data_IF_140687021408
#
_entry.id   IF_140687021408
#
_cell.length_a   1.000
_cell.length_b   1.000
_cell.length_c   1.000
_cell.angle_alpha   90.00
_cell.angle_beta   90.00
_cell.angle_gamma   90.00
#
_symmetry.space_group_name_H-M   'P 1'
#
loop_
_entity.id
_entity.type
_entity.pdbx_description
1 polymer ?
#
# COMPACT_ATOMS: atom_id res chain seq x y z
N UNK A 1 -10.65 -67.63 -50.03
CA UNK A 1 -10.75 -66.02 -50.04
C UNK A 1 -11.88 -65.33 -49.86
N UNK A 2 -11.76 -64.86 -48.02
CA UNK A 2 -12.52 -64.70 -47.71
C UNK A 2 -12.20 -64.31 -45.91
N UNK A 3 -11.62 -63.26 -45.83
CA UNK A 3 -12.00 -62.83 -44.23
C UNK A 3 -10.68 -61.23 -44.46
N UNK A 4 -11.03 -60.73 -44.83
CA UNK A 4 -10.22 -58.97 -44.91
C UNK A 4 -10.78 -58.02 -44.77
N UNK A 5 -12.02 -58.22 -44.30
CA UNK A 5 -13.21 -56.76 -44.03
C UNK A 5 -13.30 -56.29 -42.82
N UNK A 6 -13.62 -57.74 -41.96
CA UNK A 6 -13.73 -57.00 -40.37
C UNK A 6 -12.82 -56.74 -39.84
N UNK A 7 -11.55 -56.83 -39.90
CA UNK A 7 -10.82 -55.93 -39.38
C UNK A 7 -10.38 -54.52 -39.44
N UNK A 8 -10.90 -54.18 -40.38
CA UNK A 8 -10.50 -52.28 -41.07
C UNK A 8 -11.77 -51.43 -39.97
N UNK A 9 -12.97 -51.72 -40.40
CA UNK A 9 -13.90 -51.49 -39.52
C UNK A 9 -13.82 -51.26 -37.93
N UNK A 10 -13.32 -52.39 -37.04
CA UNK A 10 -12.96 -52.20 -35.67
C UNK A 10 -11.92 -51.42 -35.64
N UNK A 11 -10.82 -51.09 -36.38
CA UNK A 11 -9.85 -50.12 -35.87
C UNK A 11 -9.95 -48.85 -36.26
N UNK A 12 -10.98 -48.66 -37.36
CA UNK A 12 -11.83 -46.74 -37.26
C UNK A 12 -12.33 -46.77 -36.51
N UNK A 13 -13.34 -47.46 -35.43
CA UNK A 13 -14.46 -47.31 -34.86
C UNK A 13 -13.47 -47.26 -33.49
N UNK A 14 -12.62 -47.78 -33.04
CA UNK A 14 -11.15 -47.65 -31.86
C UNK A 14 -11.16 -46.17 -32.10
N UNK A 15 -10.47 -45.52 -33.33
CA UNK A 15 -9.71 -44.53 -33.18
C UNK A 15 -10.52 -43.26 -33.24
N UNK A 16 -12.08 -43.82 -33.61
CA UNK A 16 -12.91 -42.45 -33.46
C UNK A 16 -13.57 -42.16 -31.86
N UNK A 17 -13.58 -43.63 -31.53
CA UNK A 17 -13.70 -43.60 -29.75
C UNK A 17 -12.77 -42.73 -29.29
N UNK A 18 -11.37 -43.07 -29.26
CA UNK A 18 -10.06 -42.58 -28.61
C UNK A 18 -10.19 -41.21 -29.14
N UNK A 19 -10.62 -40.86 -29.95
CA UNK A 19 -10.34 -39.04 -30.43
C UNK A 19 -11.98 -38.61 -29.73
N UNK A 20 -12.76 -38.98 -29.25
CA UNK A 20 -13.70 -38.24 -28.58
C UNK A 20 -14.08 -38.45 -26.90
N UNK A 21 -12.71 -39.37 -26.99
CA UNK A 21 -12.88 -39.75 -25.19
C UNK A 21 -11.26 -38.47 -25.35
N UNK A 22 -10.49 -38.54 -25.85
CA UNK A 22 -9.88 -36.61 -25.88
C UNK A 22 -10.37 -35.42 -25.82
N UNK A 23 -11.74 -35.56 -26.82
CA UNK A 23 -11.99 -34.30 -26.85
C UNK A 23 -13.03 -33.91 -25.82
N UNK A 24 -13.40 -35.59 -25.28
CA UNK A 24 -14.49 -34.64 -23.41
C UNK A 24 -13.63 -34.51 -22.37
N UNK A 25 -12.20 -35.31 -22.77
CA UNK A 25 -11.41 -34.93 -21.65
C UNK A 25 -10.90 -33.53 -21.63
N UNK A 26 -10.34 -33.21 -22.64
CA UNK A 26 -10.06 -31.49 -22.78
C UNK A 26 -10.90 -30.83 -22.48
N UNK A 27 -12.02 -30.49 -23.11
CA UNK A 27 -13.46 -30.05 -22.51
C UNK A 27 -13.35 -29.51 -21.01
N UNK A 28 -13.55 -31.39 -20.22
CA UNK A 28 -13.69 -31.33 -19.09
C UNK A 28 -12.48 -30.48 -18.49
N UNK A 29 -11.20 -30.47 -18.73
CA UNK A 29 -9.75 -29.69 -18.41
C UNK A 29 -10.17 -27.98 -18.60
N UNK A 30 -10.51 -27.74 -19.44
CA UNK A 30 -11.25 -26.52 -19.74
C UNK A 30 -12.05 -25.69 -18.81
N UNK A 31 -12.87 -26.54 -18.64
CA UNK A 31 -14.17 -26.25 -17.69
C UNK A 31 -13.50 -26.15 -16.04
N UNK A 32 -12.78 -27.05 -15.98
CA UNK A 32 -11.94 -26.84 -14.31
C UNK A 32 -10.91 -25.79 -14.38
N UNK A 33 -10.28 -25.89 -15.68
CA UNK A 33 -9.57 -24.06 -15.33
C UNK A 33 -10.37 -23.20 -15.61
N UNK A 34 -11.06 -23.12 -16.55
CA UNK A 34 -12.23 -21.83 -15.92
C UNK A 34 -12.50 -21.57 -14.67
N UNK A 35 -13.66 -22.65 -13.73
CA UNK A 35 -13.94 -22.54 -12.64
C UNK A 35 -12.75 -22.04 -11.41
N UNK A 36 -11.62 -22.67 -11.72
CA UNK A 36 -10.19 -22.36 -10.92
C UNK A 36 -9.79 -21.05 -11.00
N UNK A 37 -10.13 -20.43 -12.19
CA UNK A 37 -9.57 -19.01 -12.50
C UNK A 37 -10.98 -17.76 -12.21
N UNK A 38 -12.00 -18.29 -12.00
CA UNK A 38 -13.31 -17.68 -11.40
C UNK A 38 -13.17 -17.95 -9.85
N UNK A 39 -12.88 -18.93 -9.48
CA UNK A 39 -13.06 -18.93 -7.79
C UNK A 39 -11.33 -18.30 -7.20
N UNK A 40 -10.53 -18.19 -8.31
CA UNK A 40 -9.17 -17.40 -7.81
C UNK A 40 -9.95 -15.36 -7.77
N UNK A 41 -10.77 -15.02 -8.86
CA UNK A 41 -11.44 -14.21 -8.74
C UNK A 41 -12.32 -13.88 -8.11
N UNK A 42 -12.72 -14.88 -7.06
CA UNK A 42 -13.48 -14.60 -5.85
C UNK A 42 -12.80 -14.73 -4.45
N UNK A 43 -11.29 -15.00 -4.59
CA UNK A 43 -10.71 -15.81 -3.11
C UNK A 43 -9.67 -14.51 -3.07
N UNK A 44 -8.91 -13.84 -3.92
CA UNK A 44 -8.65 -12.42 -3.70
C UNK A 44 -9.30 -12.09 -2.57
N UNK A 45 -8.45 -10.68 -1.98
CA UNK A 45 -9.19 -10.11 -1.36
C UNK A 45 -9.78 -8.78 -2.37
N UNK A 46 -10.61 -8.47 -3.26
CA UNK A 46 -11.12 -6.99 -3.96
C UNK A 46 -10.88 -5.99 -2.99
N UNK A 47 -9.53 -5.90 -3.12
CA UNK A 47 -8.87 -4.53 -3.18
C UNK A 47 -9.37 -3.94 -3.53
N UNK A 48 -10.56 -3.04 -3.06
CA UNK A 48 -11.17 -1.89 -3.71
C UNK A 48 -10.73 -0.62 -4.42
N UNK A 49 -10.90 0.11 -5.22
CA UNK A 49 -10.29 0.69 -6.01
C UNK A 49 -10.31 2.18 -5.37
N UNK A 50 -11.29 2.09 -4.50
CA UNK A 50 -11.33 3.48 -3.66
C UNK A 50 -10.24 3.10 -2.54
N UNK A 51 -9.49 1.80 -2.32
CA UNK A 51 -8.32 1.84 -0.92
C UNK A 51 -7.10 1.90 -1.44
N UNK A 52 -6.85 2.33 -3.12
CA UNK A 52 -5.78 2.36 -4.02
C UNK A 52 -5.19 4.11 -3.65
N UNK A 53 -4.51 4.21 -2.99
CA UNK A 53 -3.58 5.97 -3.11
C UNK A 53 -2.96 5.55 -3.41
N UNK A 54 -2.82 6.80 -4.05
CA UNK A 54 -1.84 7.35 -5.07
C UNK A 54 -0.46 7.39 -3.97
N UNK A 55 0.90 6.60 -4.53
CA UNK A 55 1.83 6.68 -4.08
C UNK A 55 2.47 8.34 -3.70
N UNK A 56 2.36 8.86 -4.82
CA UNK A 56 2.72 10.29 -4.86
C UNK A 56 1.87 11.16 -3.65
N UNK A 57 1.14 11.37 -3.43
CA UNK A 57 0.71 11.95 -2.87
C UNK A 57 1.06 11.87 -0.99
N UNK A 58 1.89 10.66 -1.59
CA UNK A 58 2.85 10.16 0.35
C UNK A 58 3.80 10.86 0.24
N UNK A 59 4.26 11.27 -1.12
CA UNK A 59 5.69 11.47 -1.16
C UNK A 59 6.24 13.31 -1.62
N UNK A 60 7.02 13.88 -0.75
CA UNK A 60 7.30 15.28 -1.18
C UNK A 60 8.79 15.68 -1.42
N UNK A 61 9.00 15.93 -2.43
CA UNK A 61 9.88 16.86 -3.38
C UNK A 61 10.60 17.61 -2.90
N UNK A 62 12.29 17.40 -2.69
CA UNK A 62 12.78 19.21 -2.21
C UNK A 62 13.01 20.00 -3.58
N UNK A 63 13.16 21.30 -3.76
CA UNK A 63 13.13 21.85 -4.68
C UNK A 63 14.00 21.85 -6.09
N UNK A 64 14.99 20.96 -5.72
CA UNK A 64 15.79 20.64 -6.93
C UNK A 64 15.02 19.62 -7.59
N UNK A 65 14.19 18.41 -6.72
CA UNK A 65 14.08 17.10 -7.09
C UNK A 65 14.90 16.36 -6.86
N UNK A 66 16.19 16.65 -6.13
CA UNK A 66 17.17 15.44 -5.71
C UNK A 66 16.88 14.50 -4.70
N UNK A 67 16.18 14.74 -3.99
CA UNK A 67 15.73 13.84 -2.68
C UNK A 67 14.31 14.13 -2.72
N UNK A 68 13.84 12.52 -2.33
CA UNK A 68 12.48 11.98 -2.10
C UNK A 68 12.13 11.90 -0.38
N UNK A 69 11.08 12.35 0.70
CA UNK A 69 10.82 12.61 1.74
C UNK A 69 9.54 12.01 1.55
N UNK A 70 9.47 10.34 2.58
CA UNK A 70 8.38 9.73 3.33
C UNK A 70 8.04 10.09 4.61
N UNK A 71 6.91 10.06 4.63
CA UNK A 71 6.71 9.59 6.29
C UNK A 71 5.63 9.45 6.76
N UNK A 72 6.22 8.46 7.72
CA UNK A 72 5.33 7.21 8.04
C UNK A 72 5.26 7.90 9.97
N UNK A 73 3.60 7.20 10.33
CA UNK A 73 3.07 7.39 11.76
C UNK A 73 3.18 6.50 12.40
N UNK A 74 3.79 6.65 13.92
CA UNK A 74 4.23 5.28 14.12
C UNK A 74 3.44 5.19 15.19
N UNK A 75 2.61 6.32 15.96
CA UNK A 75 2.17 6.45 17.15
C UNK A 75 1.52 7.69 17.29
N UNK A 76 0.48 7.31 18.24
CA UNK A 76 -0.37 8.79 18.02
C UNK A 76 -1.61 8.40 19.58
N UNK A 77 -1.97 9.49 19.75
CA UNK A 77 -2.44 9.71 21.38
C UNK A 77 -3.58 9.69 21.68
N UNK A 78 -4.86 10.16 20.24
CA UNK A 78 -5.73 10.50 20.49
C UNK A 78 -7.45 8.88 20.21
N UNK A 79 -6.69 7.78 20.40
CA UNK A 79 -7.87 6.63 19.96
C UNK A 79 -9.18 7.09 20.48
N UNK A 80 -9.03 7.87 21.46
CA UNK A 80 -10.62 7.62 22.89
C UNK A 80 -11.46 8.50 22.45
N UNK A 81 -11.91 9.27 20.88
CA UNK A 81 -12.76 10.18 21.23
C UNK A 81 -13.71 9.98 19.88
N UNK A 82 -13.83 8.64 19.65
CA UNK A 82 -14.36 7.98 18.01
C UNK A 82 -15.54 8.17 18.19
N UNK A 83 -16.46 8.57 19.13
CA UNK A 83 -18.01 8.53 19.38
C UNK A 83 -19.10 9.52 19.60
N UNK A 84 -17.99 10.89 19.24
CA UNK A 84 -18.96 12.05 20.36
C UNK A 84 -18.57 12.72 19.93
N UNK A 85 -17.77 13.17 18.57
CA UNK A 85 -17.16 14.20 18.36
C UNK A 85 -17.30 14.59 16.92
N UNK A 86 -17.86 13.50 15.74
CA UNK A 86 -18.12 13.54 14.40
C UNK A 86 -18.79 14.81 13.54
N UNK A 87 -19.20 15.37 14.32
CA UNK A 87 -20.30 16.99 13.74
C UNK A 87 -19.81 18.14 13.90
N UNK A 88 -18.73 18.43 13.81
CA UNK A 88 -18.30 19.98 13.99
C UNK A 88 -16.91 20.22 13.77
N UNK A 89 -15.74 18.91 13.88
CA UNK A 89 -14.69 20.11 13.60
C UNK A 89 -14.16 18.05 13.25
N UNK A 90 -13.71 17.93 11.86
CA UNK A 90 -13.22 16.72 11.47
C UNK A 90 -12.24 16.35 12.63
N UNK A 91 -12.03 15.11 12.79
CA UNK A 91 -11.39 14.06 14.09
C UNK A 91 -9.69 14.84 13.61
N UNK A 92 -9.07 15.17 14.48
CA UNK A 92 -7.81 15.51 14.39
C UNK A 92 -7.32 14.58 15.47
N UNK A 93 -5.97 13.49 15.23
CA UNK A 93 -5.15 13.06 15.98
C UNK A 93 -3.50 13.77 16.32
N UNK A 94 -3.23 14.35 17.56
CA UNK A 94 -2.13 13.95 17.94
C UNK A 94 -0.74 12.94 17.67
N UNK A 95 0.11 13.34 16.77
CA UNK A 95 1.27 12.75 16.37
C UNK A 95 2.09 12.55 17.56
N UNK A 96 2.79 11.30 18.16
CA UNK A 96 3.36 11.40 19.12
C UNK A 96 4.88 11.27 18.60
N UNK A 97 5.08 9.78 17.54
CA UNK A 97 6.76 9.38 16.71
C UNK A 97 6.14 9.12 15.40
N UNK A 98 7.27 9.65 14.70
CA UNK A 98 7.00 9.32 12.83
C UNK A 98 8.36 8.77 12.95
N UNK A 99 8.46 8.06 11.34
CA UNK A 99 9.59 7.21 10.91
C UNK A 99 10.02 8.39 9.74
N UNK A 100 10.90 8.84 9.39
CA UNK A 100 11.20 9.27 8.38
C UNK A 100 12.05 8.66 6.97
N UNK A 101 11.59 8.69 6.08
CA UNK A 101 12.33 7.91 5.03
C UNK A 101 12.81 9.41 4.13
N UNK A 102 14.24 9.55 3.93
CA UNK A 102 14.38 10.34 2.98
C UNK A 102 15.57 9.66 1.98
N UNK A 103 15.02 9.68 0.47
CA UNK A 103 15.59 8.94 -0.71
C UNK A 103 16.53 9.60 -1.63
N UNK A 104 17.96 9.95 -1.86
CA UNK A 104 18.68 10.37 -2.74
C UNK A 104 18.30 9.97 -4.15
N UNK A 105 17.79 10.32 -5.24
CA UNK A 105 17.29 10.25 -6.32
C UNK A 105 18.76 9.70 -7.03
N UNK A 106 20.07 10.59 -6.80
CA UNK A 106 21.24 10.34 -7.57
C UNK A 106 21.68 9.42 -7.41
N UNK A 107 21.75 8.87 -6.04
CA UNK A 107 23.22 7.99 -5.45
C UNK A 107 21.88 6.82 -5.12
N UNK A 108 20.68 6.45 -4.99
CA UNK A 108 19.69 6.03 -4.47
C UNK A 108 19.79 5.39 -3.42
N UNK A 109 20.52 6.55 -2.40
CA UNK A 109 21.13 6.12 -1.00
C UNK A 109 19.53 6.38 -0.46
N UNK A 110 19.34 5.69 0.98
CA UNK A 110 18.51 5.59 1.78
C UNK A 110 18.50 5.90 3.24
N UNK A 111 18.15 6.90 3.90
CA UNK A 111 17.99 7.37 5.16
C UNK A 111 16.95 7.47 5.60
N UNK A 112 16.68 6.19 6.77
CA UNK A 112 15.88 6.13 7.69
C UNK A 112 15.94 6.76 8.96
N UNK A 113 15.22 7.59 9.53
CA UNK A 113 15.23 8.24 11.03
C UNK A 113 13.83 8.74 11.99
N UNK A 114 13.90 7.69 13.15
CA UNK A 114 12.39 7.86 13.83
C UNK A 114 12.75 8.61 14.93
N UNK A 115 11.90 9.77 14.50
CA UNK A 115 11.66 10.98 15.82
C UNK A 115 10.60 10.63 16.70
N UNK A 116 10.79 11.10 17.30
CA UNK A 116 9.89 11.43 18.57
C UNK A 116 9.67 12.99 18.73
N UNK A 117 8.79 13.23 18.27
CA UNK A 117 8.03 14.72 17.74
C UNK A 117 7.40 15.42 19.47
N UNK A 118 7.07 14.50 20.14
CA UNK A 118 7.08 14.75 21.41
C UNK A 118 8.24 15.40 22.49
N UNK A 119 9.01 14.18 22.64
CA UNK A 119 10.51 15.11 22.84
C UNK A 119 10.99 15.92 21.87
N UNK A 120 11.00 16.10 20.74
CA UNK A 120 11.52 17.30 19.97
C UNK A 120 10.88 18.41 20.38
N UNK A 121 9.69 18.70 20.38
CA UNK A 121 8.78 19.88 20.56
C UNK A 121 9.14 20.24 22.00
N UNK A 122 9.19 19.47 23.27
CA UNK A 122 9.61 19.99 24.45
C UNK A 122 10.76 20.22 24.37
N UNK A 123 12.04 19.94 23.88
CA UNK A 123 13.72 20.43 23.46
C UNK A 123 13.25 21.63 22.93
N UNK A 124 12.78 21.59 22.31
CA UNK A 124 12.48 23.40 21.39
C UNK A 124 11.92 24.12 22.02
N UNK A 125 10.84 24.07 22.73
CA UNK A 125 10.23 25.05 23.91
C UNK A 125 11.64 25.06 25.53
N UNK A 126 12.48 24.39 25.53
CA UNK A 126 13.46 24.76 26.37
C UNK A 126 14.60 25.43 25.50
N UNK A 127 15.12 24.81 24.27
CA UNK A 127 16.08 25.68 23.91
C UNK A 127 15.66 26.75 22.94
N UNK A 128 14.33 27.19 22.85
CA UNK A 128 14.38 28.40 21.99
C UNK A 128 12.92 29.13 22.10
N UNK A 129 12.26 28.54 23.53
CA UNK A 129 11.22 29.35 23.56
C UNK A 129 10.24 29.29 22.39
N UNK A 130 9.65 28.59 21.74
CA UNK A 130 8.70 27.97 20.60
C UNK A 130 7.92 26.91 20.73
N UNK A 131 6.88 27.20 20.90
CA UNK A 131 5.58 26.18 20.46
C UNK A 131 5.48 25.65 19.81
N UNK A 132 5.18 24.65 19.01
CA UNK A 132 4.82 24.26 17.85
C UNK A 132 3.67 23.38 18.16
N UNK A 133 2.51 23.83 17.11
CA UNK A 133 0.94 23.18 17.29
C UNK A 133 1.18 21.95 15.64
N UNK A 134 2.16 21.43 15.44
CA UNK A 134 2.09 21.09 14.18
C UNK A 134 2.06 19.61 14.32
N UNK A 135 1.89 18.98 15.35
CA UNK A 135 1.74 17.43 15.97
C UNK A 135 0.18 17.58 15.61
N UNK A 136 -0.73 18.11 15.38
CA UNK A 136 -2.07 18.05 15.21
C UNK A 136 -2.77 18.10 13.68
N UNK A 137 -3.42 16.56 13.53
CA UNK A 137 -3.07 16.54 11.73
C UNK A 137 -4.25 15.56 11.77
N UNK A 138 -5.30 16.25 10.77
CA UNK A 138 -6.67 15.76 10.03
C UNK A 138 -6.27 14.07 10.16
N UNK A 139 -7.57 13.37 10.41
CA UNK A 139 -7.42 11.94 9.88
C UNK A 139 -7.48 11.92 8.80
N UNK A 140 -7.85 12.89 7.74
CA UNK A 140 -8.45 12.46 6.15
C UNK A 140 -6.55 12.63 5.16
N UNK A 141 -5.93 13.47 5.97
CA UNK A 141 -4.29 13.67 5.58
C UNK A 141 -3.67 12.62 6.45
N UNK A 142 -4.55 11.72 7.01
CA UNK A 142 -3.68 10.25 7.09
C UNK A 142 -3.63 9.27 6.04
N UNK A 143 -2.70 8.54 5.59
CA UNK A 143 -3.45 7.60 4.71
C UNK A 143 -2.71 6.40 4.63
N UNK A 144 -3.24 5.18 4.93
CA UNK A 144 -2.58 3.82 5.43
C UNK A 144 -1.40 3.85 6.31
N UNK A 145 -1.20 4.68 7.31
CA UNK A 145 -0.46 5.16 8.09
C UNK A 145 0.72 5.93 7.66
N UNK A 146 0.56 6.60 6.54
CA UNK A 146 1.33 7.41 5.82
C UNK A 146 0.57 9.03 6.30
N UNK A 147 1.67 10.26 6.08
CA UNK A 147 1.13 11.28 6.35
C UNK A 147 1.52 11.33 5.22
N UNK A 148 -0.04 12.62 4.34
CA UNK A 148 0.43 13.19 3.11
C UNK A 148 1.57 14.03 3.02
N UNK A 149 2.03 14.45 1.76
CA UNK A 149 3.08 15.07 1.69
C UNK A 149 2.69 16.78 1.87
N UNK A 150 1.58 17.16 1.98
CA UNK A 150 1.70 18.51 2.16
C UNK A 150 1.97 18.82 3.83
N UNK A 151 1.72 17.64 4.58
CA UNK A 151 2.21 18.17 5.96
C UNK A 151 3.67 17.23 6.81
N UNK A 152 3.68 17.19 5.27
CA UNK A 152 5.30 16.27 5.95
C UNK A 152 6.63 17.80 6.54
N UNK A 153 6.72 18.63 5.67
CA UNK A 153 7.52 20.30 6.43
C UNK A 153 6.81 20.91 7.72
N UNK A 154 5.67 20.62 8.01
CA UNK A 154 4.87 20.83 9.09
C UNK A 154 5.69 19.92 10.40
N UNK A 155 5.47 18.66 10.18
CA UNK A 155 5.66 17.42 10.98
C UNK A 155 7.25 17.49 11.73
N UNK A 156 8.20 17.91 10.36
CA UNK A 156 9.59 18.20 10.59
C UNK A 156 9.93 19.35 10.85
N UNK A 157 9.30 20.46 10.72
CA UNK A 157 9.84 21.85 10.95
C UNK A 157 10.67 22.14 12.49
N UNK A 158 10.19 21.11 13.46
CA UNK A 158 10.54 21.28 15.29
C UNK A 158 11.89 20.56 14.91
N UNK A 159 12.15 19.73 14.15
CA UNK A 159 13.28 18.54 13.90
C UNK A 159 14.40 19.15 13.01
N UNK A 160 13.58 19.83 12.60
CA UNK A 160 15.12 21.11 11.51
C UNK A 160 14.96 22.11 12.34
N UNK A 161 14.17 22.91 13.03
CA UNK A 161 14.76 23.81 13.50
C UNK A 161 15.78 23.62 14.77
N UNK A 162 15.93 22.39 15.24
CA UNK A 162 16.56 21.85 16.04
C UNK A 162 17.84 21.22 15.21
N UNK A 163 17.79 21.74 14.01
CA UNK A 163 18.89 20.27 13.02
C UNK A 163 18.97 18.92 13.10
N UNK A 164 17.84 18.12 13.31
CA UNK A 164 18.03 17.15 13.32
C UNK A 164 17.82 16.38 12.01
N UNK A 165 17.33 17.28 10.86
CA UNK A 165 17.12 16.64 9.44
C UNK A 165 17.03 17.95 8.68
N UNK A 166 17.89 17.69 7.91
CA UNK A 166 18.39 18.10 6.73
C UNK A 166 17.79 18.24 5.41
N UNK A 167 16.66 18.77 5.04
CA UNK A 167 15.68 18.25 4.04
C UNK A 167 16.43 19.19 2.58
#
# INVERSE_FOLDING_TARGET
MSSNSDNKENVEARLSTEEETEKEQSKIVTSLLRSEIENEAKAGPTLDFEEFIDERILISKDLFGKKEMKIKILEVSDETQMTQIRWKFGDRVKINKILITIKYLETQQVEEAEFDIEAIEKELVEKRHYSSSNRWVPVEDIKNGYAVSSRHTSLTSDAMALDYITF
#
